data_IF_987013558241
#
_entry.id   IF_987013558241
#
_cell.length_a   1.000
_cell.length_b   1.000
_cell.length_c   1.000
_cell.angle_alpha   90.00
_cell.angle_beta   90.00
_cell.angle_gamma   90.00
#
_symmetry.space_group_name_H-M   'P 1'
#
loop_
_entity.id
_entity.type
_entity.pdbx_description
1 polymer ?
#
# COMPACT_ATOMS: atom_id res chain seq x y z
N UNK A 1 -5.69 5.37 4.11
CA UNK A 1 -4.70 6.77 3.81
C UNK A 1 -5.61 7.70 4.49
N UNK A 2 -4.11 8.19 5.05
CA UNK A 2 -4.19 9.22 5.90
C UNK A 2 -4.46 10.88 4.84
N UNK A 3 -5.29 11.44 6.01
CA UNK A 3 -5.53 12.84 5.17
C UNK A 3 -4.40 13.71 4.52
N UNK A 4 -3.12 13.04 5.54
CA UNK A 4 -2.21 14.09 5.22
C UNK A 4 -1.70 14.18 3.86
N UNK A 5 -2.21 13.20 2.96
CA UNK A 5 -1.42 12.71 1.96
C UNK A 5 -0.28 12.07 1.61
N UNK A 6 0.52 11.81 2.63
CA UNK A 6 1.43 10.75 2.49
C UNK A 6 0.95 9.73 1.76
N UNK A 7 1.80 8.81 1.21
CA UNK A 7 1.72 8.14 0.90
C UNK A 7 2.78 6.90 2.64
N UNK A 8 2.29 5.48 2.17
CA UNK A 8 3.45 5.00 3.72
C UNK A 8 3.17 3.45 3.51
N UNK A 9 4.06 2.55 3.06
CA UNK A 9 4.37 1.53 3.41
C UNK A 9 4.81 1.03 5.33
N UNK A 10 3.52 0.33 5.24
CA UNK A 10 3.69 0.21 6.95
C UNK A 10 3.23 -1.60 6.95
N UNK A 11 3.66 -2.00 8.08
CA UNK A 11 3.60 -3.65 8.63
C UNK A 11 3.67 -3.41 9.76
N UNK A 12 1.96 -4.57 10.02
CA UNK A 12 1.95 -5.19 11.34
C UNK A 12 1.47 -6.04 11.28
N UNK A 13 2.28 -6.80 12.70
CA UNK A 13 2.42 -8.72 12.48
C UNK A 13 0.66 -8.86 13.34
N UNK A 14 0.11 -7.84 14.21
CA UNK A 14 -0.58 -7.94 15.12
C UNK A 14 -0.88 -6.91 15.38
N UNK A 15 -2.50 -6.38 15.38
CA UNK A 15 -2.59 -5.32 15.90
C UNK A 15 -2.54 -5.01 17.04
N UNK A 16 -2.44 -3.83 17.76
CA UNK A 16 -2.62 -2.67 16.96
C UNK A 16 -1.03 -1.86 16.46
N UNK A 17 -0.08 -3.27 16.37
CA UNK A 17 1.08 -2.66 17.01
C UNK A 17 1.95 -2.92 15.43
N UNK A 18 2.44 -1.65 14.78
CA UNK A 18 3.19 -2.14 13.44
C UNK A 18 4.37 -0.90 13.22
N UNK A 19 5.05 -0.88 11.74
CA UNK A 19 6.16 0.11 12.09
C UNK A 19 5.87 0.51 10.15
N UNK A 20 6.24 1.66 9.91
CA UNK A 20 6.64 2.73 8.95
C UNK A 20 8.02 2.36 8.40
N UNK A 21 7.99 1.45 7.12
CA UNK A 21 9.21 1.51 6.96
C UNK A 21 9.59 2.44 5.88
N UNK A 22 8.27 3.12 4.67
CA UNK A 22 8.71 4.03 4.23
C UNK A 22 7.90 4.90 4.09
N UNK A 23 7.76 6.04 3.86
CA UNK A 23 6.69 7.12 4.28
C UNK A 23 7.05 8.91 3.54
N UNK A 24 6.35 8.87 2.54
CA UNK A 24 6.53 9.78 1.57
C UNK A 24 5.80 10.86 1.17
N UNK A 25 6.03 12.08 1.41
CA UNK A 25 5.18 13.41 0.71
C UNK A 25 4.54 13.42 -0.28
N UNK A 26 3.75 12.44 -0.89
CA UNK A 26 3.57 12.31 -2.92
C UNK A 26 2.69 13.66 -2.98
N UNK A 27 1.94 14.68 -2.48
CA UNK A 27 1.81 16.04 -2.83
C UNK A 27 2.15 17.62 -1.98
N UNK A 28 3.81 17.23 -1.89
CA UNK A 28 4.56 18.44 -1.10
C UNK A 28 3.99 18.57 0.19
N UNK A 29 3.88 17.94 0.62
CA UNK A 29 3.75 18.08 2.00
C UNK A 29 2.18 18.63 2.23
N UNK A 30 1.55 18.72 1.14
CA UNK A 30 0.14 18.87 1.26
C UNK A 30 -0.84 18.19 1.58
N UNK A 31 -2.48 17.88 2.13
CA UNK A 31 -3.35 17.38 2.14
C UNK A 31 -3.48 16.76 1.11
N UNK A 32 -3.93 15.72 0.94
CA UNK A 32 -5.08 14.76 -0.31
C UNK A 32 -5.85 15.95 -0.86
N UNK A 33 -5.69 16.04 -2.32
CA UNK A 33 -6.40 16.30 -2.90
C UNK A 33 -8.16 16.47 -2.58
N UNK A 34 -8.87 17.16 -2.33
CA UNK A 34 -10.25 16.99 -2.56
C UNK A 34 -10.72 17.59 -3.96
N UNK A 35 -12.14 16.58 -3.95
CA UNK A 35 -12.76 16.80 -5.12
C UNK A 35 -12.38 16.37 -6.19
N UNK A 36 -11.02 15.53 -6.69
CA UNK A 36 -10.43 14.99 -7.68
C UNK A 36 -9.97 14.07 -7.51
N UNK A 37 -10.77 13.34 -8.62
CA UNK A 37 -10.35 11.41 -9.15
C UNK A 37 -8.72 10.98 -8.83
N UNK A 38 -8.45 10.66 -8.10
CA UNK A 38 -7.17 9.77 -7.88
C UNK A 38 -6.93 8.24 -8.14
N UNK A 39 -6.25 7.94 -8.86
CA UNK A 39 -5.96 6.67 -9.69
C UNK A 39 -5.12 6.02 -7.99
N UNK A 40 -4.80 5.15 -7.81
CA UNK A 40 -4.54 4.57 -6.99
C UNK A 40 -3.66 3.08 -7.18
N UNK A 41 -2.70 2.56 -7.71
CA UNK A 41 -2.46 1.21 -7.65
C UNK A 41 -1.43 0.71 -6.69
N UNK A 42 -1.49 -0.31 -5.96
CA UNK A 42 -0.45 -0.94 -5.18
C UNK A 42 -0.31 -2.84 -5.44
N UNK A 43 0.67 -3.01 -5.87
CA UNK A 43 1.21 -4.17 -6.70
C UNK A 43 2.03 -4.33 -5.80
N UNK A 44 1.43 -6.02 -4.88
CA UNK A 44 2.18 -6.73 -4.37
C UNK A 44 2.82 -8.08 -4.97
N UNK A 45 3.97 -8.58 -4.80
CA UNK A 45 4.53 -9.88 -4.97
C UNK A 45 5.76 -10.41 -4.55
N UNK A 46 5.46 -12.02 -4.48
CA UNK A 46 6.79 -12.40 -3.92
C UNK A 46 7.75 -12.46 -5.16
N UNK A 47 9.24 -12.26 -4.33
CA UNK A 47 10.69 -11.94 -5.75
C UNK A 47 11.59 -13.26 -4.75
N UNK A 48 12.46 -13.63 -4.74
CA UNK A 48 13.35 -14.64 -5.16
C UNK A 48 13.19 -15.78 -3.69
N UNK A 49 12.55 -16.70 -4.86
CA UNK A 49 12.15 -17.82 -4.59
C UNK A 49 10.91 -18.06 -3.17
N UNK A 50 9.97 -16.93 -3.67
CA UNK A 50 8.76 -16.77 -2.64
C UNK A 50 9.60 -16.40 -1.29
N UNK A 51 10.81 -15.69 -1.04
CA UNK A 51 11.48 -15.49 -0.17
C UNK A 51 11.03 -14.04 0.23
N UNK A 52 11.07 -13.17 -0.65
CA UNK A 52 11.06 -11.72 -0.08
C UNK A 52 10.00 -11.24 -0.93
N UNK A 53 9.23 -10.16 -0.50
CA UNK A 53 7.53 -9.43 -0.74
C UNK A 53 7.86 -8.08 -1.23
N UNK A 54 7.75 -7.58 -2.52
CA UNK A 54 8.19 -6.43 -3.24
C UNK A 54 6.68 -6.13 -3.02
N UNK A 55 6.55 -4.39 -2.61
CA UNK A 55 5.73 -3.77 -2.59
C UNK A 55 6.12 -2.37 -3.64
N UNK A 56 4.97 -2.05 -4.53
CA UNK A 56 4.76 -0.76 -5.06
C UNK A 56 3.61 -0.29 -5.22
N UNK A 57 3.95 1.23 -5.52
CA UNK A 57 2.57 2.34 -5.18
C UNK A 57 2.91 3.39 -6.08
N UNK A 58 1.31 3.25 -6.74
CA UNK A 58 1.31 4.12 -8.09
C UNK A 58 0.00 4.77 -7.81
N UNK A 59 0.06 5.91 -8.65
CA UNK A 59 -0.68 7.20 -8.73
C UNK A 59 -0.78 7.68 -10.12
N UNK A 60 -2.08 8.17 -10.20
CA UNK A 60 -2.98 7.95 -12.03
C UNK A 60 -3.87 9.30 -11.27
N UNK A 61 -3.24 10.44 -11.80
CA UNK A 61 -4.02 11.90 -12.11
C UNK A 61 -4.59 12.22 -13.31
N UNK A 62 -4.63 10.90 -14.06
CA UNK A 62 -5.72 10.97 -15.78
C UNK A 62 -7.22 10.69 -15.49
N UNK A 63 -7.86 10.47 -14.12
CA UNK A 63 -8.47 9.47 -14.37
C UNK A 63 -8.63 8.18 -14.59
N UNK A 64 -7.58 7.61 -15.66
CA UNK A 64 -8.04 6.06 -16.23
C UNK A 64 -7.88 6.04 -17.27
N UNK A 65 -7.90 7.42 -18.54
CA UNK A 65 -8.31 7.98 -19.80
C UNK A 65 -6.40 7.04 -20.48
N UNK A 66 -7.09 6.22 -21.27
CA UNK A 66 -6.59 5.62 -22.34
C UNK A 66 -5.33 4.07 -21.34
N UNK A 67 -6.02 3.97 -19.96
CA UNK A 67 -5.44 3.12 -19.20
C UNK A 67 -4.34 4.16 -18.21
N UNK A 68 -4.36 5.02 -17.95
CA UNK A 68 -4.23 5.96 -16.87
C UNK A 68 -2.28 6.24 -17.24
N UNK A 69 -2.16 7.41 -16.47
CA UNK A 69 -0.74 7.62 -16.64
C UNK A 69 0.14 7.35 -14.98
N UNK A 70 0.05 6.42 -15.34
CA UNK A 70 0.65 5.53 -14.08
C UNK A 70 2.26 5.82 -13.49
N UNK A 71 2.09 6.95 -12.67
CA UNK A 71 3.66 7.06 -11.88
C UNK A 71 4.19 6.53 -10.53
N UNK A 72 5.45 5.60 -10.26
CA UNK A 72 5.14 4.95 -9.51
C UNK A 72 5.80 6.02 -8.27
N UNK A 73 5.09 6.17 -7.13
CA UNK A 73 5.05 7.17 -6.12
C UNK A 73 6.32 6.38 -4.99
N UNK A 74 6.63 5.46 -4.83
CA UNK A 74 7.71 4.52 -4.32
C UNK A 74 7.26 3.20 -4.48
N UNK A 75 8.04 2.53 -3.59
CA UNK A 75 8.61 0.93 -3.62
C UNK A 75 9.07 0.51 -2.33
N UNK A 76 9.29 -0.86 -1.71
CA UNK A 76 10.12 -1.05 -0.70
C UNK A 76 9.87 -2.92 -0.79
N UNK A 77 11.54 -3.44 -0.06
CA UNK A 77 10.92 -4.92 -0.40
C UNK A 77 10.82 -5.17 1.60
N UNK A 78 10.28 -6.13 1.43
CA UNK A 78 10.35 -7.08 3.06
C UNK A 78 11.20 -8.13 2.52
N UNK A 79 12.24 -8.04 3.51
CA UNK A 79 13.06 -8.92 3.31
C UNK A 79 13.72 -9.27 4.70
N UNK A 80 12.90 -9.20 5.84
CA UNK A 80 13.90 -9.49 6.60
C UNK A 80 13.88 -7.96 7.67
N UNK A 81 13.89 -8.25 8.57
CA UNK A 81 14.45 -6.84 8.90
C UNK A 81 13.45 -5.44 9.48
N UNK A 82 12.56 -5.78 8.67
CA UNK A 82 11.54 -4.72 9.52
C UNK A 82 10.59 -5.49 10.19
N UNK A 83 11.19 -4.70 11.44
CA UNK A 83 10.88 -4.91 12.70
C UNK A 83 9.53 -4.41 13.20
N UNK A 84 8.57 -5.43 13.76
CA UNK A 84 7.34 -4.63 14.43
C UNK A 84 7.08 -5.53 15.56
N UNK A 85 6.30 -4.55 16.54
CA UNK A 85 6.06 -5.26 17.93
C UNK A 85 4.65 -5.97 17.74
N UNK A 86 4.77 -7.70 18.38
CA UNK A 86 3.77 -8.43 18.94
C UNK A 86 4.32 -9.07 20.01
N UNK A 87 3.72 -10.27 20.29
CA UNK A 87 3.55 -11.49 21.64
C UNK A 87 3.61 -12.40 20.69
N UNK A 88 3.51 -12.76 19.35
CA UNK A 88 3.26 -13.98 18.90
C UNK A 88 4.37 -15.28 18.40
N UNK A 89 4.30 -16.20 17.96
CA UNK A 89 5.75 -17.29 17.78
C UNK A 89 6.55 -16.52 16.74
N UNK A 90 6.36 -16.24 15.63
CA UNK A 90 7.05 -15.69 14.85
C UNK A 90 7.75 -14.57 15.10
N UNK A 91 9.13 -14.54 14.51
CA UNK A 91 9.97 -14.06 14.55
C UNK A 91 9.19 -12.31 14.69
N UNK A 92 9.92 -10.86 15.38
CA UNK A 92 9.35 -9.61 15.22
C UNK A 92 9.56 -9.34 13.52
N UNK A 93 10.16 -9.74 12.69
CA UNK A 93 10.54 -9.32 11.47
C UNK A 93 10.10 -10.03 9.97
N UNK A 94 8.66 -11.22 10.52
CA UNK A 94 8.56 -12.61 9.71
C UNK A 94 7.74 -11.60 8.24
N UNK A 95 8.72 -12.53 7.41
CA UNK A 95 7.88 -11.99 6.32
C UNK A 95 6.68 -12.79 5.48
N UNK A 96 5.46 -11.69 4.84
CA UNK A 96 4.22 -12.17 4.53
C UNK A 96 4.52 -12.69 3.41
N UNK A 97 4.89 -13.95 3.12
CA UNK A 97 4.98 -14.57 1.45
C UNK A 97 3.16 -15.17 1.67
N UNK A 98 2.86 -15.78 2.48
CA UNK A 98 1.55 -16.64 1.83
C UNK A 98 0.15 -16.20 1.40
N UNK A 99 0.17 -14.56 1.12
CA UNK A 99 -0.52 -13.98 0.89
C UNK A 99 -1.63 -13.32 1.85
N UNK A 100 -2.88 -13.12 1.18
CA UNK A 100 -3.60 -12.16 2.36
C UNK A 100 -4.72 -11.58 1.32
N UNK A 101 -5.89 -10.89 2.67
CA UNK A 101 -6.75 -9.93 2.25
C UNK A 101 -6.70 -8.80 1.90
N UNK A 102 -7.16 -8.33 0.61
CA UNK A 102 -7.14 -6.65 0.38
C UNK A 102 -8.43 -5.61 1.14
N UNK A 103 -8.25 -5.06 2.41
CA UNK A 103 -9.06 -4.35 2.47
C UNK A 103 -8.85 -2.58 2.35
N UNK A 104 -10.26 -2.72 1.90
CA UNK A 104 -10.57 -0.76 1.86
C UNK A 104 -11.22 -0.33 2.35
N UNK A 105 -10.60 0.32 3.68
CA UNK A 105 -11.18 1.24 4.61
C UNK A 105 -11.50 2.56 4.64
N UNK A 106 -12.66 2.78 5.12
CA UNK A 106 -12.45 4.40 5.40
C UNK A 106 -12.32 4.39 6.75
N UNK A 107 -11.71 6.20 7.35
CA UNK A 107 -12.00 6.40 8.79
C UNK A 107 -13.47 7.19 9.10
N UNK A 108 -13.97 7.02 10.14
CA UNK A 108 -15.13 7.67 10.60
C UNK A 108 -15.27 9.44 9.93
N UNK A 109 -14.00 9.92 9.93
CA UNK A 109 -14.26 11.03 9.51
C UNK A 109 -14.32 11.83 8.05
N UNK A 110 -14.54 10.57 7.08
CA UNK A 110 -14.84 10.85 5.72
C UNK A 110 -16.01 10.69 5.31
N UNK A 111 -17.04 11.42 5.19
CA UNK A 111 -18.35 11.53 4.84
C UNK A 111 -19.04 11.13 3.63
N UNK A 112 -18.09 10.95 2.39
CA UNK A 112 -18.84 10.61 0.88
C UNK A 112 -17.23 10.49 0.26
N UNK A 113 -17.19 8.89 1.21
CA UNK A 113 -15.94 8.16 0.03
C UNK A 113 -16.41 7.94 -1.73
N UNK A 114 -15.93 8.16 -2.38
CA UNK A 114 -16.10 7.55 -3.41
C UNK A 114 -15.07 6.79 -4.35
N UNK A 115 -15.92 5.97 -4.62
CA UNK A 115 -14.64 4.54 -5.46
C UNK A 115 -15.65 4.30 -6.99
N UNK A 116 -14.55 4.38 -7.85
CA UNK A 116 -15.01 4.01 -9.54
C UNK A 116 -13.84 3.13 -9.94
N UNK A 117 -13.97 2.14 -10.48
CA UNK A 117 -13.33 1.48 -11.45
C UNK A 117 -12.15 0.08 -10.72
N UNK A 118 -12.92 0.28 -9.65
CA UNK A 118 -11.91 -0.80 -8.54
C UNK A 118 -11.89 -2.21 -9.24
N UNK A 119 -10.96 -2.43 -8.49
CA UNK A 119 -10.41 -3.93 -9.64
C UNK A 119 -9.02 -5.00 -8.61
N UNK A 120 -9.28 -5.97 -8.71
CA UNK A 120 -8.28 -6.90 -7.69
C UNK A 120 -8.00 -7.86 -8.99
N UNK A 121 -6.69 -8.25 -9.08
CA UNK A 121 -6.27 -9.33 -10.12
C UNK A 121 -5.39 -9.89 -9.36
N UNK A 122 -4.92 -11.15 -9.25
CA UNK A 122 -3.60 -11.77 -9.06
C UNK A 122 -2.60 -11.51 -10.09
N UNK A 123 -1.43 -11.74 -9.79
CA UNK A 123 -0.14 -11.66 -10.78
C UNK A 123 -0.16 -12.77 -11.09
N UNK A 124 -0.02 -13.48 -12.49
CA UNK A 124 0.08 -14.70 -13.17
C UNK A 124 1.51 -14.55 -13.21
N UNK A 125 2.26 -15.26 -12.89
CA UNK A 125 3.78 -15.66 -13.39
C UNK A 125 4.09 -16.79 -14.67
N UNK A 126 4.13 -16.63 -15.70
CA UNK A 126 4.39 -17.67 -16.78
C UNK A 126 5.29 -18.36 -16.56
#
# INVERSE_FOLDING_TARGET
MLNDGDMEFFKELKHPDGESRERYAIWNGNPLPHGKWIGMKFVVYNIDEDQHVKLELYRDLAEGVNGGDWEKMGETIDQGGWVTFHDCEYPSDFVLVDGGVVLLKNEVEVSDPRYKHFSIREIISE
#
